data_IF_796188552787
#
_entry.id   IF_796188552787
#
_cell.length_a   1.000
_cell.length_b   1.000
_cell.length_c   1.000
_cell.angle_alpha   90.00
_cell.angle_beta   90.00
_cell.angle_gamma   90.00
#
_symmetry.space_group_name_H-M   'P 1'
#
loop_
_entity.id
_entity.type
_entity.pdbx_description
1 polymer ?
#
# COMPACT_ATOMS: atom_id res chain seq x y z
N UNK A 1 5.92 67.56 44.57
CA UNK A 1 5.57 66.19 45.09
C UNK A 1 5.64 65.13 43.80
N UNK A 2 5.61 64.00 44.15
CA UNK A 2 6.19 62.67 43.01
C UNK A 2 7.37 62.71 42.31
N UNK A 3 7.81 61.81 42.67
CA UNK A 3 9.20 61.13 42.33
C UNK A 3 9.17 60.44 40.62
N UNK A 4 10.12 60.46 40.32
CA UNK A 4 10.22 59.48 38.87
C UNK A 4 10.85 57.95 39.65
N UNK A 5 9.64 57.43 39.46
CA UNK A 5 9.77 55.92 39.27
C UNK A 5 11.01 55.42 38.16
N UNK A 6 11.69 54.36 38.48
CA UNK A 6 12.62 53.85 38.28
C UNK A 6 12.39 52.83 37.37
N UNK A 7 12.99 53.20 35.87
CA UNK A 7 13.02 51.93 34.95
C UNK A 7 14.14 51.21 34.96
N UNK A 8 14.09 49.98 35.67
CA UNK A 8 14.84 49.04 35.67
C UNK A 8 15.50 48.62 34.55
N UNK A 9 17.11 48.71 34.59
CA UNK A 9 17.93 48.14 33.79
C UNK A 9 17.62 46.35 33.50
N UNK A 10 17.16 45.87 32.25
CA UNK A 10 17.13 44.29 32.55
C UNK A 10 18.66 43.91 32.47
N UNK A 11 18.47 43.11 33.92
CA UNK A 11 19.72 42.57 34.65
C UNK A 11 20.15 41.50 33.77
N UNK A 12 21.78 41.33 32.85
CA UNK A 12 22.26 41.04 32.42
C UNK A 12 22.31 39.45 33.09
N UNK A 13 21.67 38.70 32.63
CA UNK A 13 21.82 37.20 32.77
C UNK A 13 23.22 36.89 33.02
N UNK A 14 23.73 36.15 34.06
CA UNK A 14 25.05 35.97 34.07
C UNK A 14 26.11 34.93 32.85
N UNK A 15 26.83 35.47 32.17
CA UNK A 15 27.59 34.23 31.69
C UNK A 15 27.70 32.99 32.02
N UNK A 16 26.88 31.58 31.33
CA UNK A 16 27.28 30.69 31.82
C UNK A 16 28.77 30.23 31.70
N UNK A 17 29.63 30.18 31.90
CA UNK A 17 31.13 29.31 31.92
C UNK A 17 31.52 28.68 30.44
N UNK A 18 32.14 29.87 30.29
CA UNK A 18 33.12 29.69 29.02
C UNK A 18 33.88 28.26 29.15
N UNK A 19 33.55 27.48 29.76
CA UNK A 19 35.16 25.75 30.41
C UNK A 19 34.03 24.91 29.30
N UNK A 20 32.92 25.56 28.97
CA UNK A 20 32.23 23.84 29.02
C UNK A 20 31.41 23.41 27.63
N UNK A 21 32.22 24.04 26.22
CA UNK A 21 31.71 24.33 25.02
C UNK A 21 32.27 23.04 24.51
N UNK A 22 33.31 22.60 24.55
CA UNK A 22 34.42 21.23 24.04
C UNK A 22 33.83 20.00 24.38
N UNK A 23 33.58 20.08 25.69
CA UNK A 23 33.32 18.88 26.41
C UNK A 23 32.02 18.49 26.02
N UNK A 24 31.22 19.35 26.13
CA UNK A 24 29.57 19.28 25.87
C UNK A 24 29.67 18.89 23.85
N UNK A 25 30.37 19.20 23.27
CA UNK A 25 30.87 18.90 21.69
C UNK A 25 30.84 17.34 21.50
N UNK A 26 32.09 16.49 22.66
CA UNK A 26 32.55 15.67 23.12
C UNK A 26 31.53 14.47 23.65
N UNK A 27 30.53 15.02 24.28
CA UNK A 27 29.67 14.20 24.83
C UNK A 27 28.59 13.89 23.94
N UNK A 28 28.27 15.06 23.07
CA UNK A 28 27.22 14.71 21.85
C UNK A 28 27.60 13.83 20.63
N UNK A 29 29.12 14.07 20.62
CA UNK A 29 29.32 12.90 19.64
C UNK A 29 30.17 11.41 20.07
N UNK A 30 29.61 11.65 21.53
CA UNK A 30 29.47 10.12 21.90
C UNK A 30 28.37 9.46 21.77
N UNK A 31 27.04 10.22 22.84
CA UNK A 31 25.78 10.17 22.43
C UNK A 31 25.60 9.48 20.87
N UNK A 32 25.90 10.14 19.66
CA UNK A 32 26.14 9.88 18.53
C UNK A 32 26.78 8.12 18.20
N UNK A 33 27.76 8.28 18.88
CA UNK A 33 28.64 6.79 18.79
C UNK A 33 27.27 5.40 19.44
N UNK A 34 26.80 5.99 20.52
CA UNK A 34 25.80 4.99 21.21
C UNK A 34 24.72 5.05 20.44
N UNK A 35 23.90 6.09 20.20
CA UNK A 35 23.04 6.00 18.93
C UNK A 35 23.40 4.94 17.52
N UNK A 36 24.91 4.82 17.09
CA UNK A 36 24.98 4.06 16.11
C UNK A 36 25.25 2.76 16.78
N UNK A 37 25.61 2.61 17.38
CA UNK A 37 25.75 0.91 18.27
C UNK A 37 24.18 0.09 17.97
N UNK A 38 22.92 1.18 18.46
CA UNK A 38 21.52 1.20 18.66
C UNK A 38 21.27 0.83 16.99
N UNK A 39 21.56 1.03 15.93
CA UNK A 39 21.24 0.99 14.49
C UNK A 39 21.55 0.19 13.96
N UNK A 40 20.36 -0.90 13.65
CA UNK A 40 20.45 -1.91 12.38
C UNK A 40 21.16 -1.45 11.13
N UNK A 41 20.88 -0.70 10.42
CA UNK A 41 21.23 -0.80 9.28
C UNK A 41 22.29 0.25 9.00
N UNK A 42 22.52 1.41 8.98
CA UNK A 42 23.12 2.74 9.20
C UNK A 42 23.88 2.48 10.62
N UNK A 43 24.19 1.64 11.07
CA UNK A 43 25.06 1.66 12.45
C UNK A 43 26.37 1.44 12.54
N UNK A 44 26.78 0.98 11.60
CA UNK A 44 28.28 1.11 11.25
C UNK A 44 28.88 2.37 11.05
N UNK A 45 28.26 2.64 9.79
CA UNK A 45 29.04 4.06 9.05
C UNK A 45 28.88 5.36 10.30
N UNK A 46 27.38 5.44 10.78
CA UNK A 46 27.33 6.15 12.17
C UNK A 46 28.03 6.01 12.98
N UNK A 47 28.56 5.39 13.79
CA UNK A 47 29.47 4.76 14.75
C UNK A 47 30.86 4.95 14.58
N UNK A 48 31.54 4.41 13.47
CA UNK A 48 32.66 4.83 12.97
C UNK A 48 33.07 6.33 12.63
N UNK A 49 32.33 6.89 11.64
CA UNK A 49 32.33 8.68 12.04
C UNK A 49 32.71 9.70 12.90
N UNK A 50 31.96 9.33 14.23
CA UNK A 50 30.96 9.51 15.32
C UNK A 50 32.48 9.21 16.17
N UNK A 51 32.77 7.97 16.16
CA UNK A 51 34.11 7.12 16.81
C UNK A 51 35.59 8.15 16.53
N UNK A 52 35.40 8.53 15.04
CA UNK A 52 36.55 9.78 15.00
C UNK A 52 36.61 10.36 15.49
N UNK A 53 35.45 11.25 15.07
CA UNK A 53 35.50 12.00 15.74
C UNK A 53 35.40 13.00 17.22
N UNK A 54 34.84 11.42 18.23
CA UNK A 54 35.19 11.30 19.60
C UNK A 54 36.81 11.70 19.60
N UNK A 55 37.61 10.69 18.89
CA UNK A 55 38.76 10.92 19.01
C UNK A 55 39.85 12.11 18.86
N UNK A 56 39.25 12.56 17.51
CA UNK A 56 39.93 13.59 17.30
C UNK A 56 39.93 15.19 18.68
N UNK A 57 38.48 15.08 18.99
CA UNK A 57 37.94 16.42 19.61
C UNK A 57 38.57 15.93 20.79
N UNK A 58 38.85 14.68 21.23
CA UNK A 58 39.50 14.06 22.56
C UNK A 58 40.87 14.72 22.61
N UNK A 59 41.96 14.58 21.70
CA UNK A 59 43.14 14.80 21.19
C UNK A 59 42.91 16.31 21.17
N UNK A 60 42.16 17.46 20.51
CA UNK A 60 41.62 19.16 20.93
C UNK A 60 41.69 19.46 22.42
N UNK A 61 40.94 18.27 23.16
CA UNK A 61 40.78 18.40 24.69
C UNK A 61 42.11 18.66 25.49
N UNK A 62 42.98 17.89 25.36
CA UNK A 62 44.48 17.73 25.84
C UNK A 62 44.71 19.58 25.78
N UNK A 63 44.68 20.27 24.81
CA UNK A 63 45.50 21.49 24.23
C UNK A 63 44.60 22.85 24.76
N UNK A 64 44.78 22.77 26.13
CA UNK A 64 44.14 23.94 26.68
C UNK A 64 44.44 25.42 26.46
N UNK A 65 44.66 26.02 25.90
CA UNK A 65 45.54 27.10 25.52
C UNK A 65 45.30 28.06 24.76
N UNK A 66 43.91 27.47 23.69
CA UNK A 66 42.87 28.58 22.32
C UNK A 66 41.96 28.24 22.55
N UNK A 67 40.99 28.43 23.55
CA UNK A 67 39.57 28.33 23.75
C UNK A 67 38.24 27.76 22.36
N UNK A 68 38.53 29.30 22.03
CA UNK A 68 37.12 29.67 20.88
C UNK A 68 37.55 29.11 20.24
N UNK A 69 38.91 29.49 19.19
CA UNK A 69 38.64 28.55 17.58
C UNK A 69 38.35 27.13 17.43
N UNK A 70 39.07 26.61 18.63
CA UNK A 70 38.99 25.04 18.72
C UNK A 70 37.52 24.62 19.19
N UNK A 71 36.72 25.83 19.84
CA UNK A 71 35.28 25.83 20.29
C UNK A 71 34.47 25.90 19.34
N UNK A 72 34.81 26.77 18.11
CA UNK A 72 33.89 26.55 17.03
C UNK A 72 34.10 25.42 16.18
N UNK A 73 35.44 25.04 15.62
CA UNK A 73 35.73 23.70 15.09
C UNK A 73 34.90 22.81 15.39
N UNK A 74 34.78 22.71 16.97
CA UNK A 74 34.85 21.02 17.87
C UNK A 74 32.92 21.30 17.32
N UNK A 75 32.20 22.16 17.94
CA UNK A 75 31.04 23.01 17.28
C UNK A 75 30.42 22.38 15.13
N UNK A 76 31.19 22.87 14.75
CA UNK A 76 31.17 22.79 13.44
C UNK A 76 30.80 20.88 13.25
N UNK A 77 32.02 20.52 13.70
CA UNK A 77 32.42 18.95 13.42
C UNK A 77 31.02 18.05 14.15
N UNK A 78 31.07 18.46 14.97
CA UNK A 78 29.52 17.89 16.31
C UNK A 78 28.70 18.23 15.51
N UNK A 79 28.01 19.57 14.81
CA UNK A 79 27.02 19.46 13.27
C UNK A 79 26.68 18.48 12.76
N UNK A 80 27.98 18.49 11.81
CA UNK A 80 28.24 16.81 11.15
C UNK A 80 28.15 16.12 11.38
N UNK A 81 28.58 15.75 12.48
CA UNK A 81 28.03 14.03 13.12
C UNK A 81 26.45 13.82 13.57
N UNK A 82 26.00 15.46 14.07
CA UNK A 82 24.91 15.45 14.42
C UNK A 82 23.57 15.28 13.43
N UNK A 83 23.99 15.71 12.08
CA UNK A 83 23.76 15.49 10.78
C UNK A 83 23.57 13.85 9.88
N UNK A 84 24.52 13.04 10.38
CA UNK A 84 24.95 11.81 10.21
C UNK A 84 23.97 10.57 10.90
N UNK A 85 23.57 11.34 12.36
CA UNK A 85 23.29 10.73 13.45
C UNK A 85 21.59 10.22 12.69
N UNK A 86 21.17 11.58 12.74
CA UNK A 86 19.71 11.75 12.21
C UNK A 86 19.20 11.25 11.37
N UNK A 87 20.16 11.05 10.16
CA UNK A 87 19.95 11.11 8.85
C UNK A 87 20.10 9.36 8.87
N UNK A 88 21.01 8.67 9.86
CA UNK A 88 21.47 7.48 10.25
C UNK A 88 19.83 6.85 11.39
N UNK A 89 19.25 7.20 12.26
CA UNK A 89 17.85 7.11 12.40
C UNK A 89 16.94 6.55 11.45
N UNK A 90 16.78 7.66 10.37
CA UNK A 90 15.74 7.65 9.05
C UNK A 90 15.50 6.80 8.11
N UNK A 91 17.19 6.46 8.08
CA UNK A 91 17.36 5.39 7.33
C UNK A 91 17.08 3.98 8.03
N UNK A 92 17.72 3.67 9.09
CA UNK A 92 16.86 2.56 10.09
C UNK A 92 15.64 2.36 10.23
N UNK A 93 14.81 3.49 10.43
CA UNK A 93 13.03 3.07 10.24
C UNK A 93 12.59 2.44 9.10
N UNK A 94 13.42 2.73 7.60
CA UNK A 94 12.74 2.42 7.06
C UNK A 94 13.87 1.30 6.37
N UNK A 95 13.30 0.06 6.39
CA UNK A 95 14.27 -1.44 6.15
C UNK A 95 14.90 -1.16 4.60
N UNK A 96 14.13 -0.17 3.67
CA UNK A 96 14.37 -0.32 2.43
C UNK A 96 15.24 0.96 2.02
N UNK A 97 15.57 1.49 3.10
CA UNK A 97 15.82 3.12 2.89
C UNK A 97 17.59 2.88 2.59
N UNK A 98 18.06 1.44 2.54
CA UNK A 98 19.45 1.40 2.50
C UNK A 98 19.97 1.51 1.16
N UNK A 99 19.42 1.59 0.30
CA UNK A 99 19.52 2.67 -1.14
C UNK A 99 19.75 3.51 -1.46
N UNK A 100 18.94 4.37 -0.59
CA UNK A 100 19.10 5.97 -0.68
C UNK A 100 20.30 6.19 0.08
N UNK A 101 21.04 5.47 0.85
CA UNK A 101 22.06 5.98 1.48
C UNK A 101 23.62 6.36 1.14
N UNK A 102 23.81 5.96 0.05
CA UNK A 102 24.62 5.71 -1.25
C UNK A 102 25.79 6.76 -0.69
N UNK A 103 25.23 7.97 -0.81
CA UNK A 103 25.78 9.12 -1.04
C UNK A 103 26.19 9.58 0.50
N UNK A 104 25.29 9.35 1.08
CA UNK A 104 25.38 9.53 2.90
C UNK A 104 26.70 8.84 3.27
N UNK A 105 26.62 7.79 2.85
CA UNK A 105 27.55 6.50 3.60
C UNK A 105 29.05 7.11 2.44
N UNK A 106 29.06 7.37 1.47
CA UNK A 106 30.44 7.36 0.83
C UNK A 106 30.93 8.95 1.22
N UNK A 107 30.12 10.18 1.98
CA UNK A 107 30.40 11.61 2.15
C UNK A 107 30.51 11.43 3.90
N UNK A 108 30.42 10.27 4.70
CA UNK A 108 30.81 10.01 5.68
C UNK A 108 32.24 9.52 6.05
N UNK A 109 32.54 8.72 5.10
CA UNK A 109 33.93 7.51 4.84
C UNK A 109 35.07 8.75 4.06
N UNK A 110 34.62 9.63 3.35
CA UNK A 110 35.49 10.67 3.26
C UNK A 110 36.09 11.46 4.43
N UNK A 111 34.76 12.23 5.16
CA UNK A 111 34.93 12.90 6.25
C UNK A 111 35.73 12.26 7.34
N UNK A 112 35.57 10.88 7.45
CA UNK A 112 36.22 10.08 8.47
C UNK A 112 37.46 9.96 8.11
N UNK A 113 38.21 9.80 7.07
CA UNK A 113 39.35 9.84 6.45
C UNK A 113 39.85 11.23 6.92
N UNK A 114 39.30 12.31 6.34
CA UNK A 114 39.58 13.50 6.83
C UNK A 114 40.04 13.91 8.02
N UNK A 115 38.83 13.78 9.09
CA UNK A 115 39.33 13.32 10.59
C UNK A 115 40.66 13.05 10.87
N UNK A 116 40.62 11.40 10.89
CA UNK A 116 41.90 11.05 10.61
C UNK A 116 43.46 11.54 10.22
N UNK A 117 43.12 12.08 9.20
CA UNK A 117 44.47 12.74 8.89
C UNK A 117 44.65 13.77 9.48
N UNK A 118 43.65 14.39 10.16
CA UNK A 118 44.05 16.25 10.95
C UNK A 118 44.53 15.28 12.09
N UNK A 119 43.72 14.46 12.83
CA UNK A 119 44.65 14.00 13.69
C UNK A 119 45.67 13.52 13.94
N UNK A 120 46.07 12.93 12.69
CA UNK A 120 47.65 12.42 12.60
C UNK A 120 48.39 13.21 12.42
N UNK A 121 48.12 14.54 11.74
CA UNK A 121 48.79 15.91 11.83
C UNK A 121 48.84 16.83 12.72
N UNK A 122 48.12 16.54 13.59
CA UNK A 122 48.05 17.02 14.84
C UNK A 122 49.02 16.26 15.62
N UNK A 123 49.04 15.27 15.84
CA UNK A 123 49.72 14.45 17.17
C UNK A 123 51.37 14.30 16.19
N UNK A 124 51.54 14.66 14.84
CA UNK A 124 53.22 14.63 14.56
C UNK A 124 53.50 15.99 14.83
N UNK A 125 52.85 17.46 14.67
CA UNK A 125 52.98 18.38 15.36
C UNK A 125 53.13 18.64 16.89
N UNK A 126 52.44 17.70 17.76
CA UNK A 126 52.69 17.73 19.08
C UNK A 126 54.26 16.92 19.13
N UNK A 127 55.06 15.94 18.26
CA UNK A 127 55.79 15.51 18.55
C UNK A 127 57.21 15.53 18.31
N UNK A 128 57.12 16.61 17.27
CA UNK A 128 58.22 17.09 16.24
C UNK A 128 59.01 19.00 16.35
N UNK A 129 57.84 19.69 17.41
CA UNK A 129 58.20 20.89 17.56
C UNK A 129 57.82 21.78 18.99
N UNK A 130 59.08 22.71 18.76
CA UNK A 130 59.19 23.29 20.04
C UNK A 130 57.71 24.57 19.62
N UNK A 131 57.38 24.86 20.44
CA UNK A 131 55.56 25.92 20.35
C UNK A 131 54.92 25.09 19.37
N UNK A 132 54.31 23.86 19.27
CA UNK A 132 53.80 22.92 18.38
C UNK A 132 52.03 23.71 19.16
N UNK A 133 51.76 23.87 19.67
CA UNK A 133 50.44 25.03 19.72
C UNK A 133 50.14 26.08 18.93
N UNK A 134 51.40 26.53 18.25
CA UNK A 134 50.82 28.06 17.47
C UNK A 134 50.72 27.37 16.00
N UNK A 135 51.12 25.74 15.66
CA UNK A 135 50.98 25.12 14.54
C UNK A 135 49.66 24.55 14.41
N UNK A 136 49.80 23.28 15.19
CA UNK A 136 48.66 23.29 15.70
C UNK A 136 47.13 24.14 15.57
N UNK A 137 47.07 25.47 16.30
CA UNK A 137 45.92 26.70 15.65
C UNK A 137 46.19 26.96 14.45
N UNK A 138 47.16 27.52 14.13
CA UNK A 138 47.51 27.60 12.57
C UNK A 138 46.97 26.58 11.50
N UNK A 139 47.37 25.41 11.46
CA UNK A 139 46.35 24.01 10.74
C UNK A 139 45.57 24.33 11.44
N UNK A 140 44.50 24.51 12.32
CA UNK A 140 42.97 24.07 12.89
C UNK A 140 42.28 25.39 12.50
N UNK A 141 43.28 26.63 12.00
CA UNK A 141 42.75 28.08 11.93
C UNK A 141 42.55 28.17 9.94
N UNK A 142 43.51 27.32 9.44
CA UNK A 142 43.48 27.54 8.11
C UNK A 142 42.00 27.05 6.99
N UNK A 143 42.53 28.36 6.48
CA UNK A 143 41.16 28.67 5.37
C UNK A 143 41.02 26.83 4.65
N UNK A 144 41.24 25.93 4.93
CA UNK A 144 41.29 24.73 4.08
C UNK A 144 40.68 23.70 4.78
N UNK A 145 40.82 23.71 6.12
CA UNK A 145 40.55 22.87 7.12
C UNK A 145 39.01 23.01 7.49
N UNK A 146 39.02 24.84 7.75
CA UNK A 146 37.72 25.70 7.58
C UNK A 146 36.72 25.54 6.60
N UNK A 147 37.10 25.62 5.56
CA UNK A 147 36.13 25.44 4.12
C UNK A 147 35.88 23.54 4.35
N UNK A 148 37.06 22.92 4.01
CA UNK A 148 36.49 21.44 4.34
C UNK A 148 35.57 21.00 5.22
N UNK A 149 35.46 21.62 6.32
CA UNK A 149 34.68 21.23 6.99
C UNK A 149 33.20 21.83 7.12
N UNK A 150 33.05 22.73 6.60
CA UNK A 150 31.63 23.61 5.78
C UNK A 150 31.19 22.97 4.33
N UNK A 151 32.41 22.47 3.85
CA UNK A 151 31.97 21.91 2.58
C UNK A 151 31.66 20.38 3.22
N UNK A 152 31.70 19.85 3.74
CA UNK A 152 31.28 18.17 4.08
C UNK A 152 29.75 18.42 5.01
N UNK A 153 29.83 19.97 5.88
CA UNK A 153 28.57 20.20 6.31
C UNK A 153 27.34 20.09 4.93
N UNK A 154 27.58 21.17 4.34
CA UNK A 154 26.85 21.67 3.13
C UNK A 154 26.57 19.83 2.54
N UNK A 155 27.34 19.20 1.87
CA UNK A 155 27.01 18.05 1.17
C UNK A 155 26.51 16.72 2.16
N UNK A 156 26.58 16.65 3.53
CA UNK A 156 25.66 15.72 4.14
C UNK A 156 24.33 16.47 3.77
N UNK A 157 24.27 17.63 4.72
CA UNK A 157 22.78 18.19 4.47
C UNK A 157 22.08 17.72 3.07
N UNK A 158 22.74 18.45 2.11
CA UNK A 158 22.00 17.76 0.93
C UNK A 158 21.89 16.33 0.37
N UNK A 159 22.63 16.01 1.42
CA UNK A 159 22.57 14.03 0.92
C UNK A 159 21.44 13.36 1.83
N UNK A 160 21.43 14.37 3.05
CA UNK A 160 20.39 13.93 4.02
C UNK A 160 18.66 14.65 3.82
N UNK A 161 19.07 15.77 3.35
CA UNK A 161 17.70 15.84 2.27
C UNK A 161 16.95 15.58 1.63
N UNK A 162 18.03 15.00 0.21
CA UNK A 162 18.01 14.03 -0.64
C UNK A 162 17.54 12.66 -0.48
N UNK A 163 17.81 11.83 0.60
CA UNK A 163 17.01 10.84 1.30
C UNK A 163 16.01 10.93 1.92
N UNK A 164 15.57 12.07 2.58
CA UNK A 164 14.54 12.75 2.94
C UNK A 164 13.23 13.03 2.12
N UNK A 165 13.77 13.17 1.09
CA UNK A 165 12.84 13.07 -0.12
C UNK A 165 12.52 12.18 -1.16
N UNK A 166 13.43 11.41 -1.23
CA UNK A 166 13.25 10.36 -1.42
C UNK A 166 12.17 9.18 -0.81
N UNK A 167 12.69 8.97 0.73
CA UNK A 167 11.75 8.46 1.55
C UNK A 167 10.37 8.82 1.79
N UNK A 168 10.28 10.44 2.05
CA UNK A 168 8.87 11.01 1.18
C UNK A 168 8.12 10.55 -0.15
N UNK A 169 8.92 10.51 -1.11
CA UNK A 169 8.18 10.13 -2.35
C UNK A 169 8.09 8.68 -2.17
N UNK A 170 8.64 8.07 -2.36
CA UNK A 170 8.08 6.61 -1.71
C UNK A 170 6.91 6.07 -0.92
N UNK A 171 6.93 6.99 0.16
CA UNK A 171 5.74 7.04 1.03
C UNK A 171 4.33 7.24 0.57
N UNK A 172 4.71 8.34 -0.60
CA UNK A 172 2.94 8.88 -1.46
C UNK A 172 3.09 8.09 -2.39
N UNK A 173 3.84 7.56 -2.83
CA UNK A 173 3.56 6.33 -4.35
C UNK A 173 2.87 4.91 -3.45
N UNK A 174 3.34 4.77 -2.34
CA UNK A 174 2.48 3.53 -1.90
C UNK A 174 1.31 4.24 -1.19
N UNK A 175 0.73 5.49 -0.72
CA UNK A 175 -0.67 5.90 -0.61
C UNK A 175 -1.12 5.67 -1.60
N UNK A 176 -0.70 6.31 -2.71
CA UNK A 176 -1.18 6.20 -3.72
C UNK A 176 -1.59 4.85 -4.22
N UNK A 177 -0.88 3.60 -4.48
CA UNK A 177 -0.92 2.39 -4.87
C UNK A 177 -2.41 1.75 -3.30
N UNK A 178 -2.52 1.82 -2.00
CA UNK A 178 -3.35 1.81 -1.64
C UNK A 178 -4.64 2.59 -1.81
N UNK A 179 -5.32 3.52 -1.94
CA UNK A 179 -6.06 4.15 -2.31
C UNK A 179 -6.48 3.82 -4.19
N UNK A 180 -5.56 3.41 -4.80
CA UNK A 180 -6.58 2.72 -6.20
C UNK A 180 -6.83 1.29 -5.77
N UNK A 181 -6.07 0.51 -4.73
CA UNK A 181 -6.15 -0.53 -4.62
C UNK A 181 -7.89 -0.41 -4.09
N UNK A 182 -7.98 0.61 -2.95
CA UNK A 182 -8.98 1.00 -2.05
C UNK A 182 -10.39 1.42 -3.33
N UNK A 183 -10.09 2.10 -4.44
CA UNK A 183 -11.30 1.82 -4.92
C UNK A 183 -11.91 1.11 -5.83
N UNK A 184 -10.72 0.22 -5.93
CA UNK A 184 -10.79 -0.97 -6.81
C UNK A 184 -12.38 -1.95 -6.29
N UNK A 185 -11.53 -2.12 -4.75
CA UNK A 185 -12.37 -3.04 -4.40
C UNK A 185 -13.95 -2.46 -3.78
N UNK A 186 -13.86 -0.98 -3.62
CA UNK A 186 -15.42 -0.78 -3.45
C UNK A 186 -15.74 -0.54 -4.75
N UNK A 187 -15.31 -0.16 -6.03
CA UNK A 187 -16.35 -0.60 -7.23
C UNK A 187 -16.89 -1.89 -7.24
N UNK A 188 -15.78 -3.62 -6.88
CA UNK A 188 -16.02 -4.55 -6.95
C UNK A 188 -17.01 -4.96 -6.43
N UNK A 189 -17.25 -4.03 -4.59
CA UNK A 189 -18.44 -4.48 -3.67
C UNK A 189 -19.96 -3.73 -4.32
N UNK A 190 -19.53 -2.63 -5.18
CA UNK A 190 -20.88 -1.82 -5.93
C UNK A 190 -21.28 -2.64 -6.90
N UNK A 191 -20.50 -3.51 -7.27
CA UNK A 191 -20.77 -4.80 -8.26
C UNK A 191 -21.65 -5.66 -7.93
N UNK A 192 -20.98 -6.50 -6.80
CA UNK A 192 -21.44 -7.60 -6.13
C UNK A 192 -22.87 -6.94 -6.00
N UNK A 193 -23.13 -6.06 -4.97
CA UNK A 193 -24.27 -5.40 -4.29
C UNK A 193 -25.15 -5.86 -5.40
N UNK A 194 -25.19 -5.22 -6.37
CA UNK A 194 -25.86 -5.01 -7.89
C UNK A 194 -26.16 -6.59 -8.44
N UNK A 195 -25.57 -7.69 -8.07
CA UNK A 195 -25.26 -9.08 -9.01
C UNK A 195 -26.63 -9.64 -7.34
N UNK A 196 -26.38 -9.66 -6.28
CA UNK A 196 -27.34 -9.44 -5.29
C UNK A 196 -28.57 -9.63 -5.45
N UNK A 197 -28.69 -7.97 -5.53
CA UNK A 197 -30.35 -7.73 -5.72
C UNK A 197 -31.03 -8.01 -6.69
N UNK A 198 -30.14 -8.57 -8.09
CA UNK A 198 -30.24 -9.03 -9.18
C UNK A 198 -30.94 -10.93 -8.88
N UNK A 199 -29.99 -10.82 -8.53
CA UNK A 199 -30.47 -12.86 -7.84
C UNK A 199 -31.75 -12.59 -7.02
N UNK A 200 -31.69 -11.43 -6.38
CA UNK A 200 -33.11 -11.34 -5.33
C UNK A 200 -34.41 -11.26 -5.91
N UNK A 201 -34.09 -10.24 -7.26
CA UNK A 201 -35.40 -10.17 -8.01
C UNK A 201 -35.72 -11.19 -8.96
N UNK A 202 -34.47 -12.66 -9.07
CA UNK A 202 -34.97 -14.05 -10.09
C UNK A 202 -35.66 -14.31 -8.93
N UNK A 203 -35.03 -15.03 -7.72
CA UNK A 203 -35.62 -15.48 -6.98
C UNK A 203 -37.43 -14.93 -6.28
N UNK A 204 -37.01 -14.01 -6.78
CA UNK A 204 -38.74 -13.37 -6.12
C UNK A 204 -39.23 -13.29 -7.50
N UNK A 205 -39.04 -13.68 -8.53
CA UNK A 205 -39.82 -13.77 -9.90
C UNK A 205 -40.18 -15.34 -10.17
N UNK A 206 -39.36 -16.18 -9.61
CA UNK A 206 -39.01 -17.78 -9.52
C UNK A 206 -40.11 -17.98 -8.79
N UNK A 207 -40.25 -17.44 -7.88
CA UNK A 207 -41.14 -17.72 -6.35
C UNK A 207 -42.92 -16.79 -6.75
N UNK A 208 -42.68 -16.48 -7.67
CA UNK A 208 -44.08 -15.50 -8.07
C UNK A 208 -44.77 -16.63 -9.58
N UNK A 209 -43.53 -16.95 -10.18
CA UNK A 209 -44.05 -18.17 -11.48
C UNK A 209 -43.91 -20.00 -10.67
N UNK A 210 -43.85 -19.73 -9.29
CA UNK A 210 -43.83 -20.84 -8.70
C UNK A 210 -45.79 -21.17 -8.36
N UNK A 211 -46.54 -20.34 -8.55
CA UNK A 211 -47.75 -20.83 -8.79
C UNK A 211 -48.33 -21.79 -9.31
N UNK A 212 -47.55 -22.00 -10.39
CA UNK A 212 -47.64 -23.29 -11.96
C UNK A 212 -46.58 -24.48 -11.57
N UNK A 213 -45.73 -24.49 -10.46
CA UNK A 213 -44.96 -25.56 -10.33
C UNK A 213 -45.12 -26.77 -9.04
N UNK A 214 -46.05 -26.94 -8.61
CA UNK A 214 -46.58 -28.05 -7.64
C UNK A 214 -47.08 -28.91 -8.42
N UNK A 215 -46.77 -29.23 -9.94
CA UNK A 215 -46.89 -30.82 -10.71
C UNK A 215 -45.80 -31.81 -10.45
N UNK A 216 -45.05 -31.97 -9.82
CA UNK A 216 -44.02 -33.01 -9.36
C UNK A 216 -44.10 -34.29 -10.74
N UNK A 217 -43.15 -34.23 -11.36
CA UNK A 217 -43.78 -35.75 -12.35
C UNK A 217 -43.60 -37.21 -11.90
N UNK A 218 -44.11 -37.46 -10.74
CA UNK A 218 -44.30 -38.26 -10.33
C UNK A 218 -45.66 -38.48 -9.87
N UNK A 219 -46.56 -37.38 -10.72
CA UNK A 219 -48.35 -37.54 -10.69
C UNK A 219 -49.11 -38.21 -11.72
N UNK A 220 -47.98 -38.01 -12.61
CA UNK A 220 -48.47 -37.64 -14.11
C UNK A 220 -48.62 -39.77 -15.00
N UNK A 221 -49.64 -40.24 -15.07
CA UNK A 221 -49.41 -41.60 -15.57
C UNK A 221 -50.28 -41.24 -16.86
N UNK A 222 -49.02 -41.33 -18.11
CA UNK A 222 -49.36 -41.68 -19.30
C UNK A 222 -50.61 -42.70 -19.55
N UNK A 223 -51.77 -42.37 -20.32
CA UNK A 223 -52.70 -43.50 -20.96
C UNK A 223 -52.49 -43.61 -22.22
N UNK A 224 -52.61 -42.76 -23.35
CA UNK A 224 -52.33 -42.97 -24.80
C UNK A 224 -51.91 -41.96 -25.31
N UNK A 225 -50.90 -42.14 -25.74
CA UNK A 225 -50.53 -41.14 -26.86
C UNK A 225 -50.97 -40.41 -28.28
N UNK A 226 -51.39 -39.45 -28.52
CA UNK A 226 -52.13 -39.37 -29.43
C UNK A 226 -51.77 -39.10 -30.65
N UNK A 227 -50.41 -38.00 -30.32
CA UNK A 227 -49.28 -37.16 -31.63
C UNK A 227 -48.14 -37.12 -31.25
N UNK A 228 -47.18 -37.93 -32.28
CA UNK A 228 -45.43 -37.54 -31.72
C UNK A 228 -45.57 -36.38 -33.03
N UNK A 229 -45.35 -35.24 -33.01
CA UNK A 229 -44.20 -34.69 -34.34
C UNK A 229 -42.71 -34.49 -33.76
N UNK A 230 -41.95 -34.89 -34.52
CA UNK A 230 -40.74 -35.25 -34.21
C UNK A 230 -40.27 -33.62 -35.53
N UNK A 231 -39.22 -33.11 -34.99
CA UNK A 231 -38.96 -31.38 -35.34
C UNK A 231 -37.38 -31.59 -35.92
N UNK A 232 -37.11 -31.64 -37.08
CA UNK A 232 -36.03 -31.96 -37.67
C UNK A 232 -35.07 -30.80 -38.46
N UNK A 233 -33.86 -30.45 -38.12
CA UNK A 233 -32.91 -29.21 -38.69
C UNK A 233 -31.99 -29.45 -39.15
N UNK A 234 -31.51 -29.05 -40.07
CA UNK A 234 -30.05 -29.19 -40.85
C UNK A 234 -29.02 -28.88 -39.46
N UNK A 235 -27.83 -29.63 -38.97
CA UNK A 235 -26.78 -29.68 -38.42
C UNK A 235 -26.00 -30.51 -39.22
N UNK A 236 -24.24 -29.21 -39.67
CA UNK A 236 -23.69 -30.16 -40.90
C UNK A 236 -24.30 -30.82 -41.85
N UNK A 237 -24.89 -30.22 -42.13
CA UNK A 237 -25.61 -30.92 -43.74
C UNK A 237 -25.88 -32.16 -43.62
N UNK A 238 -26.51 -32.72 -42.77
CA UNK A 238 -27.51 -33.81 -42.28
C UNK A 238 -28.74 -33.32 -41.65
N UNK A 239 -29.91 -34.22 -42.05
CA UNK A 239 -31.13 -33.21 -41.51
C UNK A 239 -31.24 -34.65 -40.20
N UNK A 240 -30.87 -33.77 -39.02
CA UNK A 240 -30.97 -34.71 -37.80
C UNK A 240 -32.45 -34.04 -36.64
N UNK A 241 -33.01 -35.38 -36.07
CA UNK A 241 -33.96 -34.44 -34.92
C UNK A 241 -33.75 -33.69 -33.91
N UNK A 242 -33.86 -32.13 -34.15
CA UNK A 242 -32.99 -31.48 -32.82
C UNK A 242 -34.65 -31.13 -31.86
N UNK A 243 -35.68 -31.57 -31.51
CA UNK A 243 -36.42 -31.80 -31.11
C UNK A 243 -37.70 -32.47 -31.25
N UNK A 244 -38.67 -32.53 -29.80
CA UNK A 244 -39.80 -33.17 -30.63
C UNK A 244 -40.98 -32.36 -29.62
N UNK A 245 -42.30 -33.06 -30.15
CA UNK A 245 -43.36 -32.84 -29.44
C UNK A 245 -44.32 -33.76 -29.04
N UNK A 246 -44.87 -34.11 -28.05
CA UNK A 246 -46.02 -35.35 -27.92
C UNK A 246 -46.56 -34.85 -27.15
N UNK A 247 -47.65 -35.39 -27.19
CA UNK A 247 -49.49 -35.28 -26.82
C UNK A 247 -50.01 -36.93 -26.50
N UNK A 248 -50.60 -36.68 -25.32
CA UNK A 248 -50.65 -37.73 -24.75
C UNK A 248 -51.71 -37.33 -23.95
N UNK A 249 -52.98 -38.37 -23.86
CA UNK A 249 -53.65 -38.55 -22.52
C UNK A 249 -53.10 -38.85 -21.28
N UNK A 250 -53.08 -38.17 -19.90
CA UNK A 250 -52.55 -38.53 -19.02
C UNK A 250 -53.40 -38.61 -17.95
N UNK A 251 -53.86 -39.07 -16.78
CA UNK A 251 -54.06 -39.74 -15.47
C UNK A 251 -53.54 -39.15 -14.53
N UNK A 252 -53.49 -37.57 -13.69
CA UNK A 252 -52.82 -36.63 -12.71
C UNK A 252 -53.27 -37.48 -11.59
N UNK A 253 -52.48 -37.84 -10.51
CA UNK A 253 -53.04 -38.34 -8.94
C UNK A 253 -53.94 -37.20 -8.52
N UNK A 254 -53.46 -36.45 -8.61
CA UNK A 254 -54.86 -34.79 -8.29
C UNK A 254 -56.19 -34.31 -8.61
N UNK A 255 -56.14 -35.09 -9.38
CA UNK A 255 -57.31 -35.24 -10.34
C UNK A 255 -58.14 -36.23 -10.77
N UNK A 256 -59.43 -36.55 -10.85
CA UNK A 256 -60.49 -37.38 -11.11
C UNK A 256 -60.65 -37.21 -12.76
N UNK A 257 -59.47 -36.26 -13.44
CA UNK A 257 -60.15 -36.18 -15.40
C UNK A 257 -58.49 -36.62 -15.73
N UNK A 258 -59.57 -37.04 -16.72
CA UNK A 258 -57.85 -37.20 -17.60
C UNK A 258 -57.63 -35.82 -18.48
N UNK A 259 -56.35 -35.38 -18.37
CA UNK A 259 -55.43 -34.47 -19.03
C UNK A 259 -55.04 -34.11 -20.39
N UNK A 260 -55.07 -33.66 -20.92
CA UNK A 260 -54.12 -33.41 -22.23
C UNK A 260 -52.78 -33.08 -22.39
N UNK A 261 -51.93 -33.92 -22.43
CA UNK A 261 -50.30 -33.01 -21.58
C UNK A 261 -49.67 -32.94 -23.02
N UNK A 262 -48.88 -31.52 -23.59
CA UNK A 262 -48.29 -31.81 -24.41
C UNK A 262 -46.66 -31.60 -23.95
N UNK A 263 -46.07 -32.49 -24.11
CA UNK A 263 -44.48 -32.02 -23.89
C UNK A 263 -43.97 -32.26 -25.12
N UNK A 264 -42.75 -31.28 -24.87
CA UNK A 264 -41.99 -30.18 -25.50
C UNK A 264 -40.34 -30.61 -25.02
N UNK A 265 -39.75 -31.03 -26.32
CA UNK A 265 -38.47 -32.03 -25.97
C UNK A 265 -37.36 -31.08 -26.72
N UNK A 266 -35.97 -30.61 -26.60
CA UNK A 266 -35.36 -30.05 -27.60
C UNK A 266 -35.39 -28.79 -27.97
N UNK A 267 -34.43 -28.18 -28.34
CA UNK A 267 -34.47 -26.62 -28.33
C UNK A 267 -35.27 -26.19 -29.24
N UNK A 268 -35.50 -26.96 -30.12
CA UNK A 268 -36.54 -26.62 -31.22
C UNK A 268 -37.85 -26.69 -30.56
N UNK A 269 -38.17 -27.29 -29.79
CA UNK A 269 -39.47 -28.17 -28.98
C UNK A 269 -39.67 -26.45 -27.85
N UNK A 270 -38.94 -26.20 -27.46
CA UNK A 270 -38.97 -25.16 -26.67
C UNK A 270 -39.33 -23.75 -27.55
N UNK A 271 -38.84 -23.41 -28.80
CA UNK A 271 -39.52 -22.90 -29.75
C UNK A 271 -40.39 -22.84 -30.36
N UNK A 272 -41.48 -24.21 -30.30
CA UNK A 272 -42.95 -24.64 -30.70
C UNK A 272 -43.38 -24.34 -29.34
N UNK A 273 -42.77 -24.78 -28.20
CA UNK A 273 -44.15 -24.37 -26.89
C UNK A 273 -43.47 -22.47 -26.67
N UNK A 274 -43.24 -21.94 -27.51
CA UNK A 274 -43.01 -20.57 -27.10
C UNK A 274 -44.15 -19.91 -28.44
N UNK A 275 -44.42 -20.77 -29.06
CA UNK A 275 -45.65 -20.72 -30.65
C UNK A 275 -46.48 -20.78 -30.24
N UNK A 276 -46.96 -22.03 -29.91
CA UNK A 276 -48.43 -22.36 -29.22
C UNK A 276 -48.36 -21.37 -28.09
N UNK A 277 -47.42 -20.95 -26.89
CA UNK A 277 -47.85 -20.09 -26.06
C UNK A 277 -48.42 -18.63 -26.72
N UNK A 278 -47.60 -18.08 -27.44
CA UNK A 278 -48.01 -16.66 -28.01
C UNK A 278 -49.33 -16.59 -28.88
N UNK A 279 -49.62 -17.83 -29.20
CA UNK A 279 -50.91 -18.17 -30.17
C UNK A 279 -52.35 -18.50 -29.19
N UNK A 280 -51.66 -18.35 -27.79
CA UNK A 280 -53.25 -18.94 -26.80
C UNK A 280 -53.07 -17.99 -26.13
N UNK A 281 -51.97 -17.11 -26.07
CA UNK A 281 -51.97 -15.93 -25.45
C UNK A 281 -52.95 -14.58 -25.79
N UNK A 282 -52.79 -14.69 -26.92
CA UNK A 282 -53.24 -13.75 -28.44
C UNK A 282 -54.78 -13.62 -28.94
N UNK A 283 -55.72 -15.04 -28.75
CA UNK A 283 -56.69 -15.48 -28.73
C UNK A 283 -57.97 -14.34 -27.74
N UNK A 284 -58.55 -13.84 -28.47
CA UNK A 284 -59.47 -13.35 -27.84
C UNK A 284 -61.06 -14.21 -27.69
N UNK A 285 -60.97 -15.06 -26.40
CA UNK A 285 -61.44 -15.57 -25.41
C UNK A 285 -61.73 -16.85 -26.87
N UNK A 286 -60.67 -17.97 -26.11
CA UNK A 286 -60.88 -19.37 -26.24
C UNK A 286 -61.59 -19.98 -25.54
N UNK A 287 -62.56 -20.42 -25.76
CA UNK A 287 -63.34 -21.00 -24.52
C UNK A 287 -62.43 -22.28 -23.76
N UNK A 288 -61.07 -22.82 -24.20
CA UNK A 288 -60.39 -23.06 -23.18
C UNK A 288 -58.88 -23.31 -22.40
N UNK A 289 -59.17 -21.92 -22.34
CA UNK A 289 -58.18 -21.11 -21.79
C UNK A 289 -57.94 -21.54 -20.24
N UNK A 290 -59.26 -21.42 -19.69
CA UNK A 290 -59.13 -21.87 -18.61
C UNK A 290 -58.60 -23.46 -18.38
N UNK A 291 -58.75 -24.65 -19.64
CA UNK A 291 -58.22 -25.61 -19.60
C UNK A 291 -57.03 -26.16 -19.59
N UNK A 292 -56.30 -25.04 -19.84
CA UNK A 292 -54.39 -24.60 -20.11
C UNK A 292 -53.66 -24.94 -18.48
N UNK A 293 -54.63 -24.17 -17.72
CA UNK A 293 -54.30 -23.99 -16.14
C UNK A 293 -55.38 -24.12 -15.32
N UNK A 294 -56.11 -25.09 -15.61
CA UNK A 294 -57.54 -25.24 -14.82
C UNK A 294 -58.62 -25.99 -15.38
N UNK A 295 -58.53 -27.26 -15.05
CA UNK A 295 -59.23 -28.51 -16.15
C UNK A 295 -58.65 -28.90 -17.31
N UNK A 296 -58.25 -29.26 -18.10
CA UNK A 296 -58.12 -30.29 -18.87
C UNK A 296 -56.67 -30.72 -19.80
N UNK A 297 -55.59 -29.47 -19.81
CA UNK A 297 -54.44 -29.28 -20.48
C UNK A 297 -52.98 -29.33 -19.66
N UNK A 298 -52.49 -30.21 -19.20
CA UNK A 298 -50.88 -29.90 -18.43
C UNK A 298 -49.86 -29.63 -19.37
N UNK A 299 -48.78 -28.72 -19.12
CA UNK A 299 -47.45 -28.82 -19.63
C UNK A 299 -46.47 -29.14 -19.23
N UNK A 300 -45.49 -30.14 -19.81
CA UNK A 300 -44.25 -30.29 -19.34
C UNK A 300 -43.26 -29.94 -20.01
N UNK A 301 -42.05 -29.25 -19.68
CA UNK A 301 -40.94 -28.59 -20.51
C UNK A 301 -39.71 -29.55 -20.35
N UNK A 302 -39.40 -30.74 -20.71
CA UNK A 302 -38.46 -31.51 -20.27
C UNK A 302 -36.96 -31.14 -21.02
N UNK A 303 -35.99 -30.48 -20.13
CA UNK A 303 -34.66 -30.33 -21.12
C UNK A 303 -33.49 -31.48 -21.06
N UNK A 304 -33.30 -31.24 -21.67
CA UNK A 304 -31.87 -32.56 -22.02
C UNK A 304 -30.39 -31.74 -21.50
N UNK A 305 -30.04 -32.33 -20.98
CA UNK A 305 -28.50 -32.23 -20.48
C UNK A 305 -27.76 -32.41 -21.19
#
# INVERSE_FOLDING_TARGET
MRSPTSFSKPSRNPVQNSNNSLSASIELVKGAVAVGEMLPVAGSFVKSLAGTAVVFLENLERFEKNKEDVQVLARDITDVVIIVRDAGINISAESESAEYAADLKNSCAEFQKFLSDLTTQVIDIERTEQGFWRNIKKLLTSRDVQEKIKSYRQVMEGARLNLLLSLNLKSVASTFRIDHGVAALQSSQTDLATITRDIQRVTARSSADNKFHSLIYGDIQCRDTWSTKKIYGMVDGDLIQVGEVIKYAADVSTSNRVFVVKEYSGDAGLLEWERDFHVHSTAPRHQNLRQLYGSGILVCIRQFI
#
